data_IF_988249365287
#
_entry.id   IF_988249365287
#
_cell.length_a   1.000
_cell.length_b   1.000
_cell.length_c   1.000
_cell.angle_alpha   90.00
_cell.angle_beta   90.00
_cell.angle_gamma   90.00
#
_symmetry.space_group_name_H-M   'P 1'
#
loop_
_entity.id
_entity.type
_entity.pdbx_description
1 polymer ?
#
# COMPACT_ATOMS: atom_id res chain seq x y z
N UNK A 1 -35.67 43.52 30.34
CA UNK A 1 -34.86 42.94 28.64
C UNK A 1 -33.81 42.81 29.02
N UNK A 2 -33.69 41.46 29.55
CA UNK A 2 -32.15 40.20 29.77
C UNK A 2 -31.98 39.77 28.25
N UNK A 3 -30.92 40.24 27.51
CA UNK A 3 -30.51 40.16 26.30
C UNK A 3 -29.72 38.42 26.84
N UNK A 4 -30.12 37.29 26.59
CA UNK A 4 -29.57 36.22 26.38
C UNK A 4 -28.42 35.99 25.38
N UNK A 5 -26.96 36.20 25.77
CA UNK A 5 -26.12 35.95 25.37
C UNK A 5 -25.56 34.15 24.95
N UNK A 6 -26.41 33.92 23.84
CA UNK A 6 -25.56 32.71 23.85
C UNK A 6 -24.21 32.26 23.27
N UNK A 7 -23.76 31.68 24.07
CA UNK A 7 -22.27 31.40 23.85
C UNK A 7 -22.21 29.88 22.76
N UNK A 8 -22.07 30.00 21.55
CA UNK A 8 -22.01 28.97 20.32
C UNK A 8 -20.80 28.02 21.10
N UNK A 9 -20.31 27.21 21.57
CA UNK A 9 -19.22 26.06 21.51
C UNK A 9 -19.55 25.09 19.69
N UNK A 10 -18.07 25.49 19.93
CA UNK A 10 -17.58 24.98 18.54
C UNK A 10 -17.16 23.54 19.26
N UNK A 11 -18.12 22.59 18.69
CA UNK A 11 -17.67 20.91 19.39
C UNK A 11 -16.69 20.45 18.18
N UNK A 12 -15.28 20.29 18.49
CA UNK A 12 -14.22 19.63 17.89
C UNK A 12 -14.86 18.43 17.66
N UNK A 13 -15.34 17.77 16.37
CA UNK A 13 -15.56 16.66 16.09
C UNK A 13 -14.10 16.04 16.35
N UNK A 14 -14.03 14.54 16.68
CA UNK A 14 -12.55 13.86 16.74
C UNK A 14 -12.55 13.11 15.10
N UNK A 15 -11.46 13.14 14.83
CA UNK A 15 -11.21 12.76 13.69
C UNK A 15 -10.97 11.42 13.88
N UNK A 16 -11.74 10.55 13.80
CA UNK A 16 -11.39 9.39 13.33
C UNK A 16 -10.97 8.91 12.43
N UNK A 17 -9.81 8.22 12.58
CA UNK A 17 -8.83 7.95 11.32
C UNK A 17 -9.27 6.41 11.08
N UNK A 18 -9.93 7.03 9.64
CA UNK A 18 -10.56 5.63 8.97
C UNK A 18 -9.78 5.04 7.57
N UNK A 19 -9.65 3.69 8.02
CA UNK A 19 -8.79 2.58 7.46
C UNK A 19 -9.37 2.51 6.31
N UNK A 20 -8.44 2.66 4.98
CA UNK A 20 -8.42 2.84 3.67
C UNK A 20 -8.18 1.31 3.41
N UNK A 21 -9.14 1.11 2.65
CA UNK A 21 -8.85 -0.16 1.87
C UNK A 21 -8.92 -0.02 0.29
N UNK A 22 -7.92 -0.41 -0.24
CA UNK A 22 -7.97 -0.09 -2.02
C UNK A 22 -7.65 -1.53 -2.84
N UNK A 23 -8.33 -1.93 -3.89
CA UNK A 23 -8.13 -3.08 -4.63
C UNK A 23 -7.29 -2.71 -6.02
N UNK A 24 -6.64 -2.85 -6.50
CA UNK A 24 -6.08 -3.16 -8.04
C UNK A 24 -5.54 -4.36 -8.46
N UNK A 25 -5.90 -4.42 -9.99
CA UNK A 25 -5.18 -5.61 -10.51
C UNK A 25 -4.27 -4.94 -11.89
N UNK A 26 -3.25 -6.02 -11.74
CA UNK A 26 -2.18 -5.62 -12.31
C UNK A 26 -1.60 -6.64 -13.63
N UNK A 27 -2.07 -6.35 -14.60
CA UNK A 27 -1.41 -7.22 -15.88
C UNK A 27 0.18 -6.97 -16.12
N UNK A 28 0.99 -7.96 -15.93
CA UNK A 28 2.43 -8.14 -15.96
C UNK A 28 2.73 -9.05 -16.89
N UNK A 29 4.01 -8.94 -17.19
CA UNK A 29 4.99 -9.57 -18.30
C UNK A 29 3.96 -11.20 -18.24
N UNK A 30 4.41 -11.94 -19.37
CA UNK A 30 4.40 -13.17 -19.22
C UNK A 30 2.70 -13.64 -19.11
N UNK A 31 2.00 -12.90 -19.40
CA UNK A 31 0.81 -12.87 -18.88
C UNK A 31 -0.19 -12.90 -17.66
N UNK A 32 1.06 -12.71 -16.97
CA UNK A 32 0.38 -12.72 -15.43
C UNK A 32 -0.27 -12.25 -14.65
N UNK A 33 -1.29 -12.05 -14.12
CA UNK A 33 -2.57 -11.25 -13.45
C UNK A 33 -1.80 -10.88 -11.90
N UNK A 34 -1.93 -9.67 -11.39
CA UNK A 34 -1.22 -9.67 -9.90
C UNK A 34 -2.27 -9.09 -9.37
N UNK A 35 -3.23 -9.29 -8.62
CA UNK A 35 -4.02 -8.75 -7.66
C UNK A 35 -3.70 -8.37 -6.24
N UNK A 36 -3.83 -6.70 -6.38
CA UNK A 36 -3.36 -6.20 -4.96
C UNK A 36 -4.15 -5.56 -4.32
N UNK A 37 -4.28 -5.60 -3.15
CA UNK A 37 -4.84 -4.73 -1.69
C UNK A 37 -4.03 -3.97 -1.05
N UNK A 38 -4.36 -3.00 -0.87
CA UNK A 38 -3.86 -1.74 -0.68
C UNK A 38 -4.52 -1.34 0.98
N UNK A 39 -4.04 -1.76 1.92
CA UNK A 39 -4.28 -1.15 3.45
C UNK A 39 -3.74 0.12 4.43
N UNK A 40 -4.41 1.10 4.21
CA UNK A 40 -3.92 2.03 5.10
C UNK A 40 -4.70 2.34 6.43
N UNK A 41 -4.19 2.97 7.52
CA UNK A 41 -4.52 3.08 8.58
C UNK A 41 -3.40 3.95 9.26
N UNK A 42 -3.38 4.11 10.51
CA UNK A 42 -2.69 5.47 11.11
C UNK A 42 -1.37 5.47 10.88
N UNK A 43 -0.77 4.29 11.63
CA UNK A 43 0.12 3.81 11.84
C UNK A 43 1.17 2.85 10.67
N UNK A 44 -0.12 2.34 9.69
CA UNK A 44 -0.16 0.85 9.50
C UNK A 44 -0.09 1.44 8.10
N UNK A 45 0.59 0.96 7.20
CA UNK A 45 0.44 0.20 5.44
C UNK A 45 0.96 -1.04 5.08
N UNK A 46 0.24 -1.65 4.23
CA UNK A 46 0.66 -2.79 3.75
C UNK A 46 0.05 -3.35 2.26
N UNK A 47 0.55 -3.94 1.72
CA UNK A 47 -0.19 -4.38 0.35
C UNK A 47 -0.10 -5.78 0.67
N UNK A 48 -1.72 -6.41 0.27
CA UNK A 48 -1.78 -8.18 -0.12
C UNK A 48 -1.34 -7.99 -1.39
N UNK A 49 -0.70 -8.85 -1.73
CA UNK A 49 -0.74 -9.06 -3.36
C UNK A 49 -0.86 -11.05 -3.67
N UNK A 50 -1.43 -10.93 -4.67
CA UNK A 50 -1.74 -12.72 -4.46
C UNK A 50 -0.85 -12.69 -6.07
N UNK A 51 0.51 -13.66 -6.03
CA UNK A 51 0.91 -14.68 -7.23
C UNK A 51 1.47 -15.55 -7.19
N UNK A 52 1.04 -16.19 -8.17
CA UNK A 52 1.08 -18.02 -8.28
C UNK A 52 0.09 -18.77 -7.15
N UNK A 53 -1.28 -18.12 -6.89
CA UNK A 53 -1.76 -18.58 -6.15
C UNK A 53 -1.63 -18.29 -4.53
N UNK A 54 -0.46 -18.01 -4.61
CA UNK A 54 0.32 -17.58 -2.65
C UNK A 54 -0.22 -16.13 -2.83
N UNK A 55 -0.82 -15.96 -1.67
CA UNK A 55 -1.13 -14.69 -0.86
C UNK A 55 0.18 -14.19 -0.05
N UNK A 56 0.12 -12.85 -0.52
CA UNK A 56 1.76 -12.52 0.16
C UNK A 56 1.57 -10.83 0.97
N UNK A 57 1.65 -11.02 2.13
CA UNK A 57 1.77 -9.50 2.58
C UNK A 57 2.99 -8.79 2.85
N UNK A 58 2.76 -7.75 2.86
CA UNK A 58 4.21 -6.81 2.64
C UNK A 58 3.79 -5.33 3.46
N UNK A 59 4.85 -4.68 3.93
CA UNK A 59 4.45 -4.00 4.87
C UNK A 59 5.48 -2.68 3.94
N UNK A 60 4.66 -1.77 4.01
CA UNK A 60 5.49 -0.39 3.57
C UNK A 60 6.71 0.30 3.98
N UNK A 61 7.91 0.19 3.00
CA UNK A 61 9.32 0.97 3.45
C UNK A 61 9.42 2.35 2.87
N UNK A 62 10.36 2.79 3.68
CA UNK A 62 10.87 4.46 3.43
C UNK A 62 11.08 3.67 1.50
N UNK A 63 10.96 4.70 0.18
CA UNK A 63 11.05 5.16 -0.58
C UNK A 63 11.59 6.30 -1.71
N UNK A 64 12.41 6.72 -1.95
CA UNK A 64 13.00 7.96 -2.55
C UNK A 64 11.67 8.23 -3.82
N UNK A 65 11.17 7.40 -4.45
CA UNK A 65 9.74 7.81 -5.56
C UNK A 65 9.29 6.36 -5.31
N UNK A 66 7.71 6.91 -5.75
CA UNK A 66 6.77 5.18 -5.76
C UNK A 66 5.92 5.25 -4.08
N UNK A 67 5.75 3.81 -4.12
CA UNK A 67 5.28 3.37 -2.90
C UNK A 67 5.90 1.97 -2.62
N UNK A 68 6.41 1.82 -1.58
CA UNK A 68 7.55 0.20 -1.49
C UNK A 68 7.05 -0.32 -0.45
N UNK A 69 6.91 -1.57 -0.51
CA UNK A 69 6.48 -2.36 0.27
C UNK A 69 7.45 -3.77 0.33
N UNK A 70 7.49 -4.26 1.58
CA UNK A 70 8.64 -5.23 1.71
C UNK A 70 8.19 -6.02 2.95
N UNK A 71 9.17 -7.28 3.23
CA UNK A 71 8.66 -8.42 4.39
C UNK A 71 9.92 -7.31 4.94
N UNK A 72 9.41 -7.11 6.33
CA UNK A 72 10.55 -6.66 7.60
C UNK A 72 11.27 -7.70 7.67
N UNK A 73 12.60 -8.25 6.69
CA UNK A 73 13.40 -8.84 7.45
C UNK A 73 14.72 -8.44 6.90
N UNK A 74 15.94 -9.29 7.45
CA UNK A 74 16.94 -8.91 6.87
C UNK A 74 17.40 -10.10 5.68
N UNK A 75 16.78 -11.20 5.41
CA UNK A 75 16.83 -12.63 4.86
C UNK A 75 15.96 -11.98 3.75
N UNK A 76 15.96 -13.34 2.54
CA UNK A 76 15.28 -13.21 1.61
C UNK A 76 14.01 -12.86 1.70
N UNK A 77 13.69 -12.22 0.61
CA UNK A 77 12.29 -11.50 0.32
C UNK A 77 11.56 -10.74 -1.29
N UNK A 78 10.14 -10.79 -0.92
CA UNK A 78 9.34 -10.28 -2.02
C UNK A 78 9.31 -8.87 -1.46
N UNK A 79 9.95 -7.91 -2.84
CA UNK A 79 9.50 -6.43 -2.60
C UNK A 79 8.09 -6.26 -3.62
N UNK A 80 7.16 -5.22 -3.16
CA UNK A 80 6.24 -5.10 -4.29
C UNK A 80 6.67 -3.27 -4.03
N UNK A 81 6.68 -2.89 -5.34
CA UNK A 81 7.22 -1.21 -5.51
C UNK A 81 6.28 -1.07 -6.42
N UNK A 82 5.36 0.32 -6.63
CA UNK A 82 4.63 0.72 -7.34
C UNK A 82 4.75 2.35 -7.71
N UNK A 83 4.77 2.84 -8.51
CA UNK A 83 5.16 4.07 -9.10
C UNK A 83 3.97 4.62 -10.74
N UNK A 84 2.70 5.26 -9.91
CA UNK A 84 1.31 5.83 -10.99
C UNK A 84 0.91 4.28 -11.20
N UNK A 85 0.79 4.03 -12.29
CA UNK A 85 0.15 2.90 -12.77
C UNK A 85 0.84 1.59 -13.31
N UNK A 86 2.62 2.04 -12.71
CA UNK A 86 3.63 0.75 -13.40
C UNK A 86 3.55 -0.14 -11.81
N UNK A 87 3.60 -1.45 -11.46
CA UNK A 87 4.38 -1.71 -10.43
C UNK A 87 5.71 -2.81 -11.17
N UNK A 88 6.30 -3.19 -10.02
CA UNK A 88 7.25 -4.48 -10.07
C UNK A 88 7.22 -5.19 -9.05
N UNK A 89 7.29 -6.68 -9.06
CA UNK A 89 7.70 -7.64 -7.98
C UNK A 89 9.10 -8.07 -8.52
N UNK A 90 10.26 -7.63 -7.00
CA UNK A 90 11.41 -8.39 -6.86
C UNK A 90 11.20 -9.03 -6.22
N UNK A 91 12.39 -10.33 -6.16
CA UNK A 91 12.97 -11.18 -5.04
C UNK A 91 14.40 -10.27 -4.39
N UNK A 92 14.60 -10.04 -3.54
CA UNK A 92 15.48 -9.50 -2.72
C UNK A 92 16.27 -10.50 -2.06
N UNK A 93 17.46 -10.44 -2.30
CA UNK A 93 18.54 -11.18 -1.77
C UNK A 93 19.57 -10.84 -1.31
N UNK A 94 20.11 -11.20 0.22
CA UNK A 94 21.52 -10.52 0.55
C UNK A 94 21.78 -8.64 -0.35
N UNK A 95 20.45 -7.90 0.13
CA UNK A 95 20.63 -6.54 -0.26
C UNK A 95 20.39 -6.42 -1.97
N UNK A 96 19.99 -7.59 -2.73
CA UNK A 96 20.44 -7.20 -4.20
C UNK A 96 19.04 -7.66 -4.65
N UNK A 97 18.35 -6.79 -5.48
CA UNK A 97 16.51 -7.02 -5.58
C UNK A 97 16.93 -7.69 -7.20
N UNK A 98 16.23 -8.39 -7.69
CA UNK A 98 16.19 -8.95 -9.43
C UNK A 98 14.65 -8.95 -9.27
N UNK A 99 14.25 -8.31 -10.44
CA UNK A 99 12.87 -8.01 -10.97
C UNK A 99 12.26 -10.01 -11.03
N UNK A 100 11.17 -10.00 -10.98
CA UNK A 100 10.38 -11.09 -11.02
C UNK A 100 9.46 -11.05 -12.47
N UNK A 101 8.53 -9.77 -12.07
CA UNK A 101 7.58 -8.99 -13.14
C UNK A 101 7.32 -7.83 -12.82
N UNK A 102 7.62 -7.13 -14.20
CA UNK A 102 6.91 -5.71 -14.43
C UNK A 102 5.32 -5.16 -15.28
N UNK A 103 4.60 -4.48 -14.20
CA UNK A 103 3.47 -4.69 -14.55
C UNK A 103 2.62 -3.29 -14.55
N UNK A 104 1.26 -3.27 -15.20
CA UNK A 104 0.72 -2.31 -15.39
C UNK A 104 -0.63 -2.47 -14.71
N UNK A 105 -1.11 -1.00 -14.09
CA UNK A 105 -2.81 -1.40 -13.62
C UNK A 105 -3.45 -1.93 -15.02
N UNK A 106 -4.94 -1.91 -14.66
CA UNK A 106 -5.60 -2.24 -16.00
C UNK A 106 -6.59 -1.51 -15.59
N UNK A 107 -6.36 -0.77 -14.63
CA UNK A 107 -7.77 0.47 -14.71
C UNK A 107 -7.64 1.48 -15.60
#
# INVERSE_FOLDING_TARGET
>A
MMRWTALMLLAATPALAETQVASTRYACDRGVEVPATYVTADDLAIAVINVDGTQITLYQEEAASGVRYGWPSDGANYVWWTKGKDATLYWKEAGVETPLLTCADTQ
#
